data_IF_832139276847
#
_entry.id   IF_832139276847
#
_cell.length_a   1.000
_cell.length_b   1.000
_cell.length_c   1.000
_cell.angle_alpha   90.00
_cell.angle_beta   90.00
_cell.angle_gamma   90.00
#
_symmetry.space_group_name_H-M   'P 1'
#
loop_
_entity.id
_entity.type
_entity.pdbx_description
1 polymer ?
#
# COMPACT_ATOMS: atom_id res chain seq x y z
N UNK A 1 -11.85 13.74 16.74
CA UNK A 1 -10.99 13.30 17.18
C UNK A 1 -10.53 11.83 16.71
N UNK A 2 -9.89 11.49 15.14
CA UNK A 2 -9.85 10.30 15.07
C UNK A 2 -8.16 10.32 14.04
N UNK A 3 -7.30 10.82 15.39
CA UNK A 3 -5.83 10.68 15.08
C UNK A 3 -5.00 9.81 15.83
N UNK A 4 -4.93 8.78 16.83
CA UNK A 4 -4.65 7.59 17.17
C UNK A 4 -5.17 6.84 17.38
N UNK A 5 -5.77 6.08 16.99
CA UNK A 5 -5.60 4.41 16.50
C UNK A 5 -4.99 3.09 16.39
N UNK A 6 -3.63 3.76 15.77
CA UNK A 6 -2.90 3.00 15.62
C UNK A 6 -1.37 3.99 15.99
N UNK A 7 -0.71 3.43 17.07
CA UNK A 7 0.45 3.30 17.07
C UNK A 7 1.82 3.07 16.84
N UNK A 8 1.49 3.23 15.49
CA UNK A 8 2.33 2.71 14.37
C UNK A 8 2.89 3.36 13.68
N UNK A 9 4.30 4.60 13.40
CA UNK A 9 4.40 5.42 13.05
C UNK A 9 4.09 4.70 11.05
N UNK A 10 3.11 5.94 10.67
CA UNK A 10 2.56 4.88 9.16
C UNK A 10 3.87 5.34 8.19
N UNK A 11 5.42 5.11 8.37
CA UNK A 11 6.15 5.08 7.28
C UNK A 11 7.05 3.95 7.82
N UNK A 12 7.03 2.99 8.53
CA UNK A 12 7.43 1.72 8.48
C UNK A 12 7.21 0.16 8.35
N UNK A 13 5.51 0.42 7.51
CA UNK A 13 5.12 -0.52 6.43
C UNK A 13 5.52 -1.71 5.57
N UNK A 14 5.91 -0.82 4.39
CA UNK A 14 6.97 -1.73 3.52
C UNK A 14 8.11 -0.82 3.86
N UNK A 15 9.32 -1.32 3.03
CA UNK A 15 10.56 -1.07 2.49
C UNK A 15 10.58 0.07 1.90
N UNK A 16 11.64 0.89 1.64
CA UNK A 16 11.69 1.66 0.71
C UNK A 16 11.66 1.19 -0.61
N UNK A 17 11.99 -0.09 -0.65
CA UNK A 17 12.23 -1.00 -1.67
C UNK A 17 11.05 -1.20 -2.72
N UNK A 18 10.21 -1.45 -1.21
CA UNK A 18 8.88 -2.51 -1.77
C UNK A 18 7.90 -1.28 -2.01
N UNK A 19 8.18 0.21 -1.25
CA UNK A 19 7.30 1.26 -1.63
C UNK A 19 7.51 1.80 -2.55
N UNK A 20 8.86 1.68 -3.58
CA UNK A 20 9.39 2.04 -4.85
C UNK A 20 8.57 1.07 -5.45
N UNK A 21 8.81 -0.01 -5.62
CA UNK A 21 8.50 -1.23 -6.56
C UNK A 21 6.77 -1.13 -6.59
N UNK A 22 5.74 -0.61 -5.37
CA UNK A 22 4.75 -0.03 -5.68
C UNK A 22 4.24 1.29 -6.57
N UNK A 23 5.08 2.18 -6.33
CA UNK A 23 5.11 3.28 -7.17
C UNK A 23 5.43 3.21 -8.77
N UNK A 24 6.62 2.32 -8.95
CA UNK A 24 6.47 1.69 -10.28
C UNK A 24 5.61 0.89 -10.96
N UNK A 25 5.02 0.19 -10.53
CA UNK A 25 3.55 -0.80 -10.77
C UNK A 25 2.59 -1.16 -11.08
N UNK A 26 2.26 0.61 -10.04
CA UNK A 26 0.91 1.08 -9.50
C UNK A 26 -0.24 0.07 -9.26
N UNK A 27 -0.09 -1.13 -8.69
CA UNK A 27 -0.84 -2.42 -8.18
C UNK A 27 -2.11 -2.37 -8.09
N UNK A 28 -3.87 -2.45 -8.75
CA UNK A 28 -5.02 -2.09 -8.81
C UNK A 28 -5.65 -3.58 -8.09
N UNK A 29 -4.70 -4.73 -7.97
CA UNK A 29 -5.53 -5.63 -7.34
C UNK A 29 -5.04 -6.24 -6.32
N UNK A 30 -5.42 -7.28 -4.94
CA UNK A 30 -4.56 -7.76 -3.95
C UNK A 30 -3.82 -8.87 -4.72
N UNK A 31 -3.77 -9.09 -5.66
CA UNK A 31 -3.03 -9.83 -6.38
C UNK A 31 -1.41 -9.77 -7.09
N UNK A 32 -2.00 -8.56 -7.70
CA UNK A 32 -0.69 -7.45 -8.07
C UNK A 32 0.16 -6.90 -7.13
N UNK A 33 -0.47 -6.69 -5.55
CA UNK A 33 0.04 -6.33 -4.48
C UNK A 33 1.12 -7.38 -3.87
N UNK A 34 0.16 -8.22 -3.55
CA UNK A 34 1.42 -9.57 -3.33
C UNK A 34 2.10 -9.97 -4.32
N UNK A 35 2.21 -9.66 -5.44
CA UNK A 35 3.31 -9.50 -6.60
C UNK A 35 4.89 -8.68 -6.00
N UNK A 36 4.67 -7.89 -5.03
CA UNK A 36 5.22 -6.91 -5.11
C UNK A 36 6.20 -7.25 -4.11
N UNK A 37 7.75 -7.01 -4.07
CA UNK A 37 8.45 -8.01 -3.13
C UNK A 37 8.63 -7.27 -2.31
N UNK A 38 8.29 -7.90 -0.80
CA UNK A 38 8.23 -7.95 0.10
C UNK A 38 6.60 -7.46 0.92
N UNK A 39 5.78 -7.48 0.31
CA UNK A 39 4.39 -8.00 0.13
C UNK A 39 4.10 -9.05 0.79
N UNK A 40 3.84 -9.91 1.97
CA UNK A 40 3.01 -10.79 2.21
C UNK A 40 1.56 -11.17 2.42
N UNK A 41 1.26 -11.95 2.84
CA UNK A 41 -0.16 -12.25 3.18
C UNK A 41 -0.71 -11.19 4.77
N UNK A 42 -0.11 -11.61 5.39
CA UNK A 42 -0.03 -10.85 6.51
C UNK A 42 -0.39 -9.27 6.37
N UNK A 43 0.58 -8.67 5.33
CA UNK A 43 0.63 -7.44 5.03
C UNK A 43 -0.56 -6.76 4.46
N UNK A 44 -1.02 -7.62 3.21
CA UNK A 44 -1.64 -7.43 2.33
C UNK A 44 -3.42 -7.63 2.89
N UNK A 45 -3.28 -8.46 4.12
CA UNK A 45 -5.01 -8.32 5.02
C UNK A 45 -4.70 -7.19 5.88
N UNK A 46 -3.54 -6.46 6.17
CA UNK A 46 -3.76 -5.40 7.12
C UNK A 46 -3.87 -4.03 6.64
N UNK A 47 -3.28 -3.87 5.32
CA UNK A 47 -3.22 -3.13 4.68
C UNK A 47 -3.06 -2.90 3.23
N UNK A 48 -3.41 -4.12 2.67
CA UNK A 48 -3.59 -3.98 1.21
C UNK A 48 -4.67 -2.92 0.44
N UNK A 49 -6.02 -2.92 1.34
CA UNK A 49 -7.24 -2.17 0.71
C UNK A 49 -6.83 -1.07 0.92
N UNK A 50 -6.52 -0.29 2.32
CA UNK A 50 -6.45 0.88 2.47
C UNK A 50 -4.91 1.84 0.93
N UNK A 51 -3.96 0.70 0.78
CA UNK A 51 -2.79 1.11 0.02
C UNK A 51 -3.36 0.97 -1.80
N UNK A 52 -4.38 0.11 -1.88
CA UNK A 52 -5.26 0.08 -3.03
C UNK A 52 -6.22 1.33 -3.47
N UNK A 53 -6.76 1.48 -2.27
CA UNK A 53 -7.28 2.64 -3.09
C UNK A 53 -6.84 4.06 -3.03
N UNK A 54 -5.44 4.06 -2.27
CA UNK A 54 -4.84 5.34 -2.67
C UNK A 54 -3.84 5.51 -3.63
N UNK A 55 -3.70 3.80 -3.99
CA UNK A 55 -3.04 3.78 -5.86
C UNK A 55 -4.01 4.37 -6.71
N UNK A 56 -5.47 3.89 -6.71
CA UNK A 56 -6.39 3.97 -7.24
C UNK A 56 -7.02 5.30 -7.53
N UNK A 57 -7.23 5.71 -6.45
CA UNK A 57 -7.14 7.76 -6.15
C UNK A 57 -6.37 8.49 -6.72
N UNK A 58 -4.71 7.82 -7.31
CA UNK A 58 -3.52 8.60 -7.45
C UNK A 58 -3.80 8.87 -8.96
N UNK A 59 -4.48 7.46 -9.61
CA UNK A 59 -4.57 7.02 -11.04
C UNK A 59 -5.53 7.91 -11.60
N UNK A 60 -6.62 7.95 -10.72
CA UNK A 60 -7.96 9.01 -11.24
C UNK A 60 -7.82 10.30 -11.58
N UNK A 61 -6.83 11.09 -10.47
CA UNK A 61 -6.18 12.35 -10.61
C UNK A 61 -5.63 12.81 -11.26
N UNK A 62 -4.96 11.18 -11.94
CA UNK A 62 -3.65 11.81 -13.10
C UNK A 62 -4.41 11.61 -14.52
N UNK A 63 -5.75 11.60 -14.27
CA UNK A 63 -5.94 11.21 -15.89
C UNK A 63 -6.48 13.02 -15.96
#
# INVERSE_FOLDING_TARGET
>A
DMAQEAGVPPYVVFSDSTLKEMCEKLPQTTIQLLQIKGVGQNKLDKYGTAFLEVIKEYQETKK
#
